data_IF_991177497502
#
_entry.id   IF_991177497502
#
_cell.length_a   1.000
_cell.length_b   1.000
_cell.length_c   1.000
_cell.angle_alpha   90.00
_cell.angle_beta   90.00
_cell.angle_gamma   90.00
#
_symmetry.space_group_name_H-M   'P 1'
#
loop_
_entity.id
_entity.type
_entity.pdbx_description
1 polymer ?
#
# COMPACT_ATOMS: atom_id res chain seq x y z
N UNK A 1 9.34 -0.33 -5.26
CA UNK A 1 10.90 0.17 -5.94
C UNK A 1 10.96 1.45 -5.47
N UNK A 2 11.58 2.27 -4.82
CA UNK A 2 12.04 3.91 -4.71
C UNK A 2 12.13 4.58 -3.17
N UNK A 3 12.73 5.27 -3.42
CA UNK A 3 12.81 6.39 -1.73
C UNK A 3 12.31 7.55 -2.25
N UNK A 4 11.54 8.22 -1.65
CA UNK A 4 10.64 9.35 -1.20
C UNK A 4 9.51 9.28 -2.84
N UNK A 5 9.57 10.27 -3.14
CA UNK A 5 8.56 11.01 -4.11
C UNK A 5 8.11 9.73 -5.37
N UNK A 6 8.91 9.19 -5.71
CA UNK A 6 9.13 8.00 -6.87
C UNK A 6 9.01 6.52 -6.63
N UNK A 7 7.97 6.08 -6.27
CA UNK A 7 7.55 4.65 -6.03
C UNK A 7 7.21 4.26 -7.47
N UNK A 8 7.84 2.69 -7.45
CA UNK A 8 6.86 2.24 -8.81
C UNK A 8 6.73 0.77 -8.11
N UNK A 9 5.28 0.69 -8.53
CA UNK A 9 4.99 -0.74 -8.42
C UNK A 9 5.35 -1.38 -9.68
N UNK A 10 5.51 -2.85 -9.23
CA UNK A 10 5.22 -4.14 -10.21
C UNK A 10 4.35 -5.43 -9.50
N UNK A 11 3.46 -5.69 -10.27
CA UNK A 11 2.64 -6.72 -10.27
C UNK A 11 2.97 -7.71 -11.17
N UNK A 12 3.13 -9.24 -9.79
CA UNK A 12 3.18 -9.97 -10.95
C UNK A 12 2.04 -11.36 -10.09
N UNK A 13 1.29 -11.71 -11.16
CA UNK A 13 0.32 -12.82 -10.90
C UNK A 13 0.26 -14.12 -11.02
N UNK A 14 0.66 -15.17 -10.27
CA UNK A 14 0.66 -16.80 -10.43
C UNK A 14 -0.10 -17.51 -9.72
N UNK A 15 -1.10 -18.94 -10.77
CA UNK A 15 -1.65 -19.30 -10.48
C UNK A 15 -1.06 -20.26 -10.08
N UNK A 16 -1.25 -21.20 -8.44
CA UNK A 16 -0.82 -21.82 -7.54
C UNK A 16 -1.72 -23.57 -7.74
N UNK A 17 -1.28 -24.39 -8.06
CA UNK A 17 -1.77 -25.56 -7.62
C UNK A 17 -2.38 -26.02 -6.63
N UNK A 18 -3.38 -26.31 -5.99
CA UNK A 18 -3.45 -26.88 -4.23
C UNK A 18 -3.24 -28.15 -4.64
N UNK A 19 -3.32 -28.97 -3.21
CA UNK A 19 -3.25 -30.08 -2.99
C UNK A 19 -4.49 -30.35 -1.75
N UNK A 20 -4.69 -31.76 -1.76
CA UNK A 20 -5.55 -32.14 -0.70
C UNK A 20 -7.05 -32.08 -1.47
N UNK A 21 -8.15 -32.29 -0.59
CA UNK A 21 -9.65 -32.58 -1.13
C UNK A 21 -10.60 -31.32 -1.42
N UNK A 22 -11.41 -31.13 -2.54
CA UNK A 22 -11.58 -30.10 -3.27
C UNK A 22 -12.40 -29.26 -2.01
N UNK A 23 -12.25 -29.24 -0.75
CA UNK A 23 -13.54 -28.62 0.23
C UNK A 23 -12.13 -27.71 1.16
N UNK A 24 -11.08 -28.64 1.60
CA UNK A 24 -9.98 -28.20 2.31
C UNK A 24 -8.84 -28.09 1.43
N UNK A 25 -8.31 -27.55 0.35
CA UNK A 25 -7.43 -27.42 -0.05
C UNK A 25 -6.09 -26.44 0.29
N UNK A 26 -5.21 -26.81 0.44
CA UNK A 26 -4.21 -26.62 0.77
C UNK A 26 -3.12 -26.14 -0.48
N UNK A 27 -2.70 -24.72 -0.36
CA UNK A 27 -1.88 -23.78 -1.06
C UNK A 27 -0.25 -23.33 -0.61
N UNK A 28 0.83 -24.04 -1.64
CA UNK A 28 1.80 -23.61 -1.12
C UNK A 28 2.85 -22.94 -2.01
N UNK A 29 3.55 -21.68 -1.94
CA UNK A 29 4.47 -20.94 -2.76
C UNK A 29 5.73 -21.04 -2.21
N UNK A 30 7.12 -20.88 -2.81
CA UNK A 30 8.01 -19.98 -2.63
C UNK A 30 8.45 -19.02 -3.23
N UNK A 31 8.09 -17.74 -2.98
CA UNK A 31 9.03 -16.87 -3.21
C UNK A 31 10.29 -16.46 -3.14
N UNK A 32 11.40 -16.05 -4.38
CA UNK A 32 12.04 -15.83 -4.06
C UNK A 32 12.62 -14.12 -4.42
N UNK A 33 12.52 -13.09 -3.39
CA UNK A 33 12.40 -11.73 -3.71
C UNK A 33 13.64 -11.28 -4.41
N UNK A 34 14.73 -11.79 -4.42
CA UNK A 34 16.07 -11.04 -5.76
C UNK A 34 15.25 -11.56 -7.02
N UNK A 35 14.38 -12.88 -7.21
CA UNK A 35 14.02 -13.23 -8.56
C UNK A 35 12.86 -11.94 -8.98
N UNK A 36 12.76 -11.78 -8.21
CA UNK A 36 10.88 -10.83 -8.69
C UNK A 36 11.59 -9.29 -8.54
N UNK A 37 12.88 -9.23 -8.91
CA UNK A 37 13.64 -7.95 -8.68
C UNK A 37 13.57 -7.06 -6.93
N UNK A 38 13.00 -7.87 -6.13
CA UNK A 38 12.66 -6.84 -4.81
C UNK A 38 14.67 -6.54 -4.69
N UNK A 39 14.84 -5.56 -4.19
CA UNK A 39 16.14 -4.83 -3.49
C UNK A 39 16.19 -4.03 -2.38
N UNK A 40 16.89 -3.88 -1.11
CA UNK A 40 17.08 -3.08 -0.04
C UNK A 40 16.59 -1.93 -0.29
N UNK A 41 15.53 -1.48 0.78
CA UNK A 41 14.38 -0.98 0.36
C UNK A 41 13.38 -1.11 0.19
N UNK A 42 13.22 -1.94 -0.02
CA UNK A 42 11.59 -2.56 -1.48
C UNK A 42 10.60 -3.44 0.26
N UNK A 43 9.18 -2.83 -0.20
CA UNK A 43 8.51 -3.78 -0.08
C UNK A 43 7.92 -5.06 -0.47
N UNK A 44 8.17 -6.55 -0.27
CA UNK A 44 7.10 -7.23 -1.00
C UNK A 44 5.34 -7.62 -0.06
N UNK A 45 4.75 -7.34 -0.88
CA UNK A 45 3.10 -7.82 -0.78
C UNK A 45 3.02 -8.97 -1.38
N UNK A 46 2.16 -9.86 -0.48
CA UNK A 46 1.48 -11.08 -1.10
C UNK A 46 0.27 -11.67 -0.79
N UNK A 47 -0.56 -11.51 -1.60
CA UNK A 47 -2.03 -12.37 -1.25
C UNK A 47 -2.35 -13.04 -1.85
N UNK A 48 -3.50 -14.20 -1.48
CA UNK A 48 -3.98 -14.96 -1.67
C UNK A 48 -5.41 -14.67 -2.30
N UNK A 49 -5.67 -14.77 -3.89
CA UNK A 49 -6.86 -14.72 -4.34
C UNK A 49 -7.45 -16.51 -4.75
N UNK A 50 -8.77 -16.34 -4.40
CA UNK A 50 -9.59 -17.83 -4.75
C UNK A 50 -10.58 -17.56 -4.99
N UNK A 51 -10.77 -18.53 -6.19
CA UNK A 51 -12.10 -18.47 -6.88
C UNK A 51 -13.06 -19.49 -6.55
N UNK A 52 -14.32 -19.83 -6.02
CA UNK A 52 -15.02 -21.14 -5.80
C UNK A 52 -15.31 -21.48 -7.42
N UNK A 53 -16.01 -22.92 -7.18
CA UNK A 53 -16.38 -23.45 -8.56
C UNK A 53 -17.49 -23.02 -9.10
N UNK A 54 -18.17 -22.38 -8.29
CA UNK A 54 -19.64 -21.69 -9.07
C UNK A 54 -19.37 -21.44 -10.35
N UNK A 55 -20.48 -21.90 -11.77
CA UNK A 55 -21.01 -21.78 -12.45
C UNK A 55 -22.23 -20.82 -12.91
N UNK A 56 -21.91 -19.65 -13.51
CA UNK A 56 -20.94 -19.40 -14.54
C UNK A 56 -20.16 -18.30 -14.01
N UNK A 57 -20.76 -17.77 -12.83
CA UNK A 57 -19.97 -16.75 -11.87
C UNK A 57 -19.48 -17.40 -10.48
N UNK A 58 -18.14 -17.46 -10.60
CA UNK A 58 -17.42 -17.64 -9.55
C UNK A 58 -17.31 -16.71 -8.59
N UNK A 59 -17.39 -17.08 -7.06
CA UNK A 59 -17.07 -15.96 -6.56
C UNK A 59 -15.19 -15.85 -5.76
N UNK A 60 -15.10 -14.83 -5.42
CA UNK A 60 -13.42 -14.25 -5.21
C UNK A 60 -13.71 -14.15 -3.84
N UNK A 61 -12.69 -15.06 -3.11
CA UNK A 61 -12.08 -14.57 -1.70
C UNK A 61 -10.45 -14.03 -2.06
N UNK A 62 -10.32 -12.97 -0.64
CA UNK A 62 -9.40 -12.66 -0.87
C UNK A 62 -8.66 -12.98 0.68
N UNK A 63 -7.40 -13.02 0.79
CA UNK A 63 -6.79 -13.42 1.86
C UNK A 63 -6.43 -12.03 2.85
N UNK A 64 -5.97 -12.03 4.17
CA UNK A 64 -5.54 -10.66 4.74
C UNK A 64 -3.87 -10.20 3.67
N UNK A 65 -3.45 -9.49 3.47
CA UNK A 65 -1.89 -9.88 3.16
C UNK A 65 -0.78 -9.97 3.95
N UNK A 66 0.51 -10.23 3.56
CA UNK A 66 1.58 -10.15 4.40
C UNK A 66 2.42 -9.65 3.20
N UNK A 67 3.28 -8.82 4.54
CA UNK A 67 4.30 -8.14 3.79
C UNK A 67 5.76 -8.55 4.18
N UNK A 68 6.35 -8.66 3.41
CA UNK A 68 8.27 -8.52 3.73
C UNK A 68 8.80 -7.59 3.52
N UNK A 69 9.25 -6.94 4.59
CA UNK A 69 10.16 -5.43 4.45
C UNK A 69 11.68 -5.68 4.35
N UNK A 70 11.68 -5.29 3.32
CA UNK A 70 13.78 -5.14 3.21
C UNK A 70 13.90 -3.77 3.63
N UNK A 71 14.09 -3.42 4.63
CA UNK A 71 15.16 -1.52 5.12
C UNK A 71 16.30 -1.82 4.15
N UNK A 72 16.62 -0.97 3.91
CA UNK A 72 17.49 -0.25 3.20
C UNK A 72 19.96 -0.56 4.01
N UNK A 73 20.61 -0.39 3.80
CA UNK A 73 21.01 -0.57 4.63
C UNK A 73 21.36 0.96 5.49
N UNK A 74 21.42 0.73 6.64
CA UNK A 74 21.74 2.03 7.74
C UNK A 74 22.80 2.64 7.27
N UNK A 75 22.41 4.15 6.96
CA UNK A 75 23.50 4.98 6.37
C UNK A 75 24.09 5.42 7.95
N UNK A 76 25.06 4.80 8.41
CA UNK A 76 25.99 5.40 9.43
C UNK A 76 26.34 7.06 8.96
N UNK A 77 25.81 7.97 9.22
CA UNK A 77 25.70 8.88 9.53
C UNK A 77 26.75 9.14 10.85
N UNK A 78 28.00 9.61 10.18
CA UNK A 78 29.26 9.99 11.38
C UNK A 78 28.55 11.09 12.14
N UNK A 79 28.31 10.45 13.70
CA UNK A 79 28.70 11.27 14.88
C UNK A 79 27.50 12.14 15.12
N UNK A 80 26.94 12.26 15.86
CA UNK A 80 26.31 13.36 16.16
C UNK A 80 24.54 13.22 16.78
N UNK A 81 24.99 12.30 18.56
CA UNK A 81 23.34 13.11 18.87
C UNK A 81 22.22 12.96 18.61
N UNK A 82 21.68 12.18 17.34
CA UNK A 82 20.16 12.59 17.42
C UNK A 82 19.79 10.74 16.74
N UNK A 83 20.63 9.81 17.33
CA UNK A 83 20.21 8.62 17.33
C UNK A 83 19.40 7.82 17.65
N UNK A 84 18.12 8.76 18.92
CA UNK A 84 17.11 8.20 19.67
C UNK A 84 15.87 8.48 19.47
N UNK A 85 15.79 9.02 18.36
CA UNK A 85 14.51 9.85 17.95
C UNK A 85 13.81 9.24 16.93
N UNK A 86 14.53 8.01 16.02
CA UNK A 86 14.18 7.70 14.49
C UNK A 86 13.59 6.13 14.81
N UNK A 87 13.67 5.57 16.08
CA UNK A 87 13.08 4.10 15.95
C UNK A 87 11.75 3.72 16.34
N UNK A 88 10.86 5.20 16.27
CA UNK A 88 9.17 4.65 16.95
C UNK A 88 8.56 5.58 16.15
N UNK A 89 7.60 5.86 14.77
CA UNK A 89 6.67 7.11 15.02
C UNK A 89 6.00 5.80 13.51
N UNK A 90 4.83 5.22 13.96
CA UNK A 90 4.30 5.20 13.31
C UNK A 90 3.32 6.36 12.83
N UNK A 91 4.10 6.86 11.53
CA UNK A 91 2.74 7.66 11.00
C UNK A 91 1.46 7.45 11.40
N UNK A 92 0.46 7.81 11.73
CA UNK A 92 -0.15 7.88 12.21
C UNK A 92 -1.41 7.97 10.78
N UNK A 93 -1.48 7.22 10.22
CA UNK A 93 -1.89 7.02 8.72
C UNK A 93 -3.49 8.03 8.85
N UNK A 94 -4.26 8.95 8.26
CA UNK A 94 -5.60 9.37 8.24
C UNK A 94 -6.41 8.75 7.57
N UNK A 95 -7.39 8.15 8.14
CA UNK A 95 -8.49 7.35 7.49
C UNK A 95 -9.35 7.78 6.41
N UNK A 96 -9.93 7.10 4.82
CA UNK A 96 -10.56 7.94 4.24
C UNK A 96 -11.52 8.66 4.34
N UNK A 97 -12.18 8.24 5.42
CA UNK A 97 -13.26 9.15 6.42
C UNK A 97 -12.96 10.32 6.55
N UNK A 98 -11.89 10.62 7.22
CA UNK A 98 -10.97 11.51 7.90
C UNK A 98 -10.83 12.30 6.63
N UNK A 99 -10.09 12.08 5.92
CA UNK A 99 -9.45 12.82 4.45
C UNK A 99 -10.31 12.96 3.11
N UNK A 100 -11.83 12.90 3.49
CA UNK A 100 -12.76 13.47 2.87
C UNK A 100 -13.58 14.55 3.94
N UNK A 101 -13.83 14.78 5.18
CA UNK A 101 -14.61 15.34 6.00
C UNK A 101 -13.34 16.65 5.80
N UNK A 102 -12.04 16.77 6.08
CA UNK A 102 -11.34 17.72 5.87
C UNK A 102 -11.38 18.12 4.54
N UNK A 103 -11.47 17.68 3.52
CA UNK A 103 -11.83 17.98 2.26
C UNK A 103 -12.56 18.92 1.74
N UNK A 104 -13.87 18.31 3.06
CA UNK A 104 -15.59 19.09 2.75
C UNK A 104 -15.38 20.29 3.63
N UNK A 105 -14.78 20.56 4.26
CA UNK A 105 -14.23 21.83 5.44
C UNK A 105 -13.49 22.87 4.76
N UNK A 106 -12.65 22.08 4.13
CA UNK A 106 -11.87 23.06 3.38
C UNK A 106 -12.12 23.63 2.32
N UNK A 107 -13.42 22.83 1.52
CA UNK A 107 -14.44 23.15 0.47
C UNK A 107 -15.11 24.57 1.34
N UNK A 108 -15.57 24.55 1.93
CA UNK A 108 -16.95 25.19 2.63
C UNK A 108 -15.69 26.34 3.22
N UNK A 109 -14.94 26.47 3.70
CA UNK A 109 -13.98 27.50 4.01
C UNK A 109 -13.54 28.68 3.19
N UNK A 110 -13.14 27.88 1.61
CA UNK A 110 -12.80 28.45 1.03
C UNK A 110 -12.84 29.77 0.74
N UNK A 111 -13.86 30.51 0.47
CA UNK A 111 -14.34 31.35 0.17
C UNK A 111 -13.39 32.89 0.93
N UNK A 112 -13.18 32.33 2.33
CA UNK A 112 -12.83 33.10 4.07
C UNK A 112 -11.15 33.07 3.55
N UNK A 113 -10.48 31.87 2.56
CA UNK A 113 -9.10 31.34 2.79
C UNK A 113 -8.38 32.41 1.71
N UNK A 114 -6.82 33.07 2.27
CA UNK A 114 -6.39 33.14 0.82
C UNK A 114 -5.94 32.10 0.31
N UNK A 115 -5.36 32.72 -1.05
CA UNK A 115 -5.06 31.24 -2.41
C UNK A 115 -4.11 30.83 -2.11
N UNK A 116 -3.19 31.05 -1.21
CA UNK A 116 -1.57 30.65 -0.59
C UNK A 116 -2.32 29.43 0.48
N UNK A 117 -3.01 30.00 1.41
CA UNK A 117 -3.54 29.29 2.45
C UNK A 117 -4.14 27.85 1.76
N UNK A 118 -4.84 28.15 0.97
CA UNK A 118 -6.31 26.89 0.63
C UNK A 118 -5.25 25.91 -0.47
N UNK A 119 -4.22 26.98 -1.25
CA UNK A 119 -3.76 25.81 -2.00
C UNK A 119 -2.73 24.91 -0.76
N UNK A 120 -1.74 25.36 0.28
CA UNK A 120 -1.05 24.73 1.28
C UNK A 120 -1.79 23.57 1.91
N UNK A 121 -3.28 23.92 2.36
CA UNK A 121 -4.14 22.80 3.29
C UNK A 121 -4.39 21.71 1.79
N UNK A 122 -5.00 22.48 0.62
CA UNK A 122 -5.37 20.99 -0.29
C UNK A 122 -4.29 20.18 -0.45
N UNK A 123 -2.52 20.64 -0.71
CA UNK A 123 -1.68 19.56 -0.76
C UNK A 123 -1.43 18.95 0.09
N UNK A 124 -2.16 19.12 1.35
CA UNK A 124 -1.56 18.83 2.44
C UNK A 124 -2.41 17.29 3.16
N UNK A 125 -4.00 17.32 2.37
CA UNK A 125 -4.78 16.63 2.13
C UNK A 125 -4.63 15.90 0.95
N UNK A 126 -3.64 16.53 0.02
CA UNK A 126 -3.74 15.40 -1.08
C UNK A 126 -2.16 14.30 -0.79
N UNK A 127 -1.30 14.97 0.09
CA UNK A 127 0.01 13.99 0.14
C UNK A 127 -0.95 12.49 1.10
N UNK A 128 -1.56 13.12 2.41
CA UNK A 128 -2.42 12.08 3.30
C UNK A 128 -3.37 11.00 1.88
N UNK A 129 -4.01 11.96 0.91
CA UNK A 129 -4.77 10.84 0.30
C UNK A 129 -3.91 9.65 -0.67
N UNK A 130 -2.72 10.14 -1.19
CA UNK A 130 -1.78 9.56 -1.50
C UNK A 130 -0.91 8.41 -0.90
N UNK A 131 -1.01 8.89 0.50
CA UNK A 131 0.07 7.65 1.18
C UNK A 131 -1.22 6.80 1.30
N UNK A 132 -2.49 7.49 2.25
CA UNK A 132 -3.47 6.54 2.06
C UNK A 132 -3.76 5.23 0.88
N UNK A 133 -3.73 5.73 -0.34
CA UNK A 133 -3.58 4.99 -1.26
C UNK A 133 -2.50 3.93 -1.49
N UNK A 134 -1.24 4.64 -1.43
CA UNK A 134 0.09 4.09 -1.23
C UNK A 134 0.08 2.27 -0.30
N UNK A 135 -0.44 2.65 1.08
CA UNK A 135 -1.42 1.96 2.03
C UNK A 135 -2.31 0.67 1.45
N UNK A 136 -3.18 1.37 0.76
CA UNK A 136 -4.61 0.74 0.25
C UNK A 136 -3.98 0.00 -1.19
N UNK A 137 -2.82 0.19 -1.63
CA UNK A 137 -2.46 -0.57 -2.76
C UNK A 137 -1.29 -1.79 -2.38
N UNK A 138 -1.08 -1.42 -1.41
CA UNK A 138 -0.03 -2.30 -0.76
C UNK A 138 -1.23 -3.35 -0.19
N UNK A 139 -2.29 -3.29 -0.06
CA UNK A 139 -3.32 -3.79 0.67
C UNK A 139 -4.34 -4.89 -0.42
N UNK A 140 -4.53 -4.35 -1.89
CA UNK A 140 -5.61 -4.63 -2.29
C UNK A 140 -5.29 -5.19 -3.96
N UNK A 141 -4.15 -4.97 -4.19
CA UNK A 141 -3.45 -5.48 -5.70
C UNK A 141 -4.50 -5.16 -6.57
N UNK A 142 -4.49 -3.93 -7.12
CA UNK A 142 -5.22 -3.46 -8.44
C UNK A 142 -6.27 -4.41 -8.48
N UNK A 143 -7.68 -2.89 -7.66
CA UNK A 143 -8.76 -2.80 -8.06
C UNK A 143 -8.65 -2.53 -9.60
N UNK A 144 -8.58 -3.17 -10.41
CA UNK A 144 -8.90 -2.60 -12.15
C UNK A 144 -10.16 -1.70 -11.92
N UNK A 145 -9.89 0.10 -12.41
CA UNK A 145 -10.74 0.47 -13.01
C UNK A 145 -10.83 0.16 -14.49
N UNK A 146 -11.14 -1.09 -14.35
CA UNK A 146 -12.46 -1.25 -15.98
C UNK A 146 -13.02 -0.21 -16.08
N UNK A 147 -12.72 1.02 -17.07
CA UNK A 147 -13.70 1.79 -17.85
C UNK A 147 -13.20 1.24 -19.06
N UNK A 148 -14.07 1.54 -20.26
CA UNK A 148 -14.97 1.96 -20.05
C UNK A 148 -16.34 0.99 -20.41
#
# INVERSE_FOLDING_TARGET
QGSGENITFKTQRRTLTGSGPARLRGFSTTLQPQALGMAAGDDLIAQLIVHDTRQPGPQEGRSASVILRWPPPEQTMAAGLEASVKQTLPAYFRSQRQIIIDAEALLKEKPRLDPATYLKRADAIGVDQRLLRLRYGQFLGEESEGAP
#
